data_IF_751633094166
#
_entry.id   IF_751633094166
#
_cell.length_a   1.000
_cell.length_b   1.000
_cell.length_c   1.000
_cell.angle_alpha   90.00
_cell.angle_beta   90.00
_cell.angle_gamma   90.00
#
_symmetry.space_group_name_H-M   'P 1'
#
loop_
_entity.id
_entity.type
_entity.pdbx_description
1 polymer ?
#
# COMPACT_ATOMS: atom_id res chain seq x y z
N UNK A 1 25.70 3.16 22.85
CA UNK A 1 24.55 2.92 23.45
C UNK A 1 23.60 3.24 22.14
N UNK A 2 23.15 2.71 21.67
CA UNK A 2 22.31 2.46 20.15
C UNK A 2 20.96 1.64 19.86
N UNK A 3 20.76 1.04 20.99
CA UNK A 3 19.43 0.57 21.74
C UNK A 3 17.79 1.21 21.15
N UNK A 4 18.16 2.47 21.26
CA UNK A 4 16.93 3.22 21.27
C UNK A 4 16.39 3.32 19.90
N UNK A 5 17.26 3.08 18.67
CA UNK A 5 16.83 3.55 17.50
C UNK A 5 16.09 2.41 16.78
N UNK A 6 16.40 1.35 17.02
CA UNK A 6 15.66 0.04 16.63
C UNK A 6 14.59 -0.20 17.56
N UNK A 7 14.89 -0.03 19.15
CA UNK A 7 13.50 -0.47 19.99
C UNK A 7 12.46 0.69 19.93
N UNK A 8 12.31 2.00 19.23
CA UNK A 8 11.51 2.64 18.37
C UNK A 8 10.95 2.11 17.10
N UNK A 9 12.19 1.38 16.55
CA UNK A 9 11.13 0.97 15.11
C UNK A 9 10.39 -0.45 15.55
N UNK A 10 10.73 -1.29 16.41
CA UNK A 10 10.08 -2.46 16.77
C UNK A 10 8.52 -1.96 17.54
N UNK A 11 8.41 -0.92 18.25
CA UNK A 11 7.40 -0.58 18.78
C UNK A 11 6.41 0.18 17.89
N UNK A 12 6.91 1.17 16.87
CA UNK A 12 6.31 1.68 16.09
C UNK A 12 5.52 0.41 14.54
N UNK A 13 6.66 0.14 14.11
CA UNK A 13 6.35 -0.73 13.07
C UNK A 13 6.29 -1.71 13.42
N UNK A 14 6.14 -2.81 14.18
CA UNK A 14 6.11 -3.95 14.85
C UNK A 14 7.29 -5.04 14.35
N UNK A 15 8.50 -4.49 13.60
CA UNK A 15 9.37 -5.29 13.02
C UNK A 15 10.84 -4.62 13.03
N UNK A 16 11.38 -5.56 13.05
CA UNK A 16 13.36 -4.77 13.01
C UNK A 16 13.44 -4.08 11.85
N UNK A 17 14.28 -3.03 12.43
CA UNK A 17 14.44 -2.19 11.02
C UNK A 17 15.10 -2.37 9.47
N UNK A 18 16.44 -3.46 10.05
CA UNK A 18 17.16 -4.04 9.31
C UNK A 18 15.93 -4.73 8.60
N UNK A 19 15.62 -5.49 9.13
CA UNK A 19 14.35 -6.67 8.20
C UNK A 19 13.42 -5.74 6.77
N UNK A 20 13.08 -4.59 7.73
CA UNK A 20 12.09 -3.70 7.01
C UNK A 20 12.64 -3.14 5.89
N UNK A 21 13.86 -1.91 6.54
CA UNK A 21 14.46 -1.44 5.15
C UNK A 21 15.00 -2.38 3.90
N UNK A 22 15.26 -3.65 3.78
CA UNK A 22 15.57 -4.67 3.39
C UNK A 22 14.44 -5.24 2.60
N UNK A 23 13.18 -5.44 3.30
CA UNK A 23 12.00 -5.82 2.43
C UNK A 23 11.49 -4.31 1.03
N UNK A 24 11.90 -3.17 1.77
CA UNK A 24 11.37 -2.14 1.32
C UNK A 24 12.55 -1.94 -0.16
N UNK A 25 13.93 -1.92 0.13
CA UNK A 25 14.65 -1.68 -1.05
C UNK A 25 15.05 -3.09 -2.05
N UNK A 26 14.41 -4.07 -1.67
CA UNK A 26 13.94 -5.01 -2.85
C UNK A 26 12.66 -4.52 -3.37
N UNK A 27 11.48 -4.27 -2.68
CA UNK A 27 10.78 -3.98 -3.75
C UNK A 27 10.58 -2.61 -4.58
N UNK A 28 11.56 -1.91 -3.80
CA UNK A 28 12.63 -0.79 -5.32
C UNK A 28 13.19 -1.92 -6.39
N UNK A 29 14.41 -2.18 -6.25
CA UNK A 29 15.28 -3.22 -6.59
C UNK A 29 14.28 -4.11 -7.81
N UNK A 30 12.99 -4.68 -7.25
CA UNK A 30 12.25 -5.47 -8.24
C UNK A 30 11.79 -4.69 -9.01
N UNK A 31 10.84 -3.56 -8.49
CA UNK A 31 10.49 -2.64 -9.59
C UNK A 31 11.27 -2.11 -10.77
N UNK A 32 12.52 -1.51 -10.59
CA UNK A 32 13.19 -1.22 -11.19
C UNK A 32 13.94 -1.92 -12.20
N UNK A 33 13.56 -3.27 -12.26
CA UNK A 33 14.47 -4.64 -12.84
C UNK A 33 13.05 -4.92 -13.75
N UNK A 34 12.17 -4.59 -13.66
CA UNK A 34 10.45 -5.04 -14.26
C UNK A 34 9.24 -6.03 -13.43
N UNK A 35 9.90 -6.44 -12.15
CA UNK A 35 9.19 -7.10 -11.60
C UNK A 35 8.41 -6.39 -10.52
N UNK A 36 7.20 -7.16 -10.20
CA UNK A 36 6.12 -6.38 -10.09
C UNK A 36 5.74 -8.04 -9.07
N UNK A 37 4.94 -7.34 -7.61
CA UNK A 37 4.55 -9.13 -7.08
C UNK A 37 3.79 -9.71 -7.65
N UNK A 38 3.77 -10.10 -8.78
CA UNK A 38 2.18 -10.95 -9.38
C UNK A 38 3.17 -11.72 -10.27
N UNK A 39 4.36 -10.95 -10.94
CA UNK A 39 5.79 -12.33 -10.93
C UNK A 39 6.37 -13.29 -10.26
N UNK A 40 5.32 -12.95 -9.20
CA UNK A 40 5.89 -14.13 -8.35
C UNK A 40 4.85 -15.15 -8.56
N UNK A 41 3.38 -14.91 -9.45
CA UNK A 41 2.54 -16.32 -9.78
C UNK A 41 2.89 -16.21 -11.45
N UNK A 42 3.59 -15.02 -12.04
CA UNK A 42 4.23 -16.14 -13.24
C UNK A 42 5.49 -16.64 -13.10
N UNK A 43 6.39 -16.54 -12.19
CA UNK A 43 7.21 -17.39 -11.55
C UNK A 43 6.48 -18.48 -11.20
N UNK A 44 5.65 -18.62 -10.52
CA UNK A 44 5.47 -19.79 -10.44
C UNK A 44 4.09 -20.61 -11.81
N UNK A 45 4.14 -19.95 -12.19
CA UNK A 45 3.27 -20.06 -13.61
C UNK A 45 4.52 -20.76 -14.36
N UNK A 46 6.11 -20.50 -14.51
CA UNK A 46 7.21 -21.03 -15.11
C UNK A 46 7.78 -19.86 -16.19
N UNK A 47 7.31 -18.87 -15.88
CA UNK A 47 7.32 -17.39 -17.50
C UNK A 47 8.64 -17.16 -17.38
N UNK A 48 9.38 -17.62 -16.61
CA UNK A 48 11.19 -17.06 -16.30
C UNK A 48 11.97 -17.97 -16.32
N UNK A 49 13.16 -17.87 -17.51
CA UNK A 49 14.18 -18.59 -17.89
C UNK A 49 14.92 -18.74 -16.45
N UNK A 50 15.55 -20.34 -15.82
CA UNK A 50 16.55 -20.12 -14.70
C UNK A 50 18.02 -19.00 -15.03
N UNK A 51 18.20 -18.98 -16.05
CA UNK A 51 19.32 -17.91 -16.04
C UNK A 51 19.35 -16.45 -15.56
N UNK A 52 17.54 -15.65 -15.90
CA UNK A 52 17.50 -14.85 -15.44
C UNK A 52 17.09 -14.56 -13.76
N UNK A 53 17.03 -16.09 -13.07
CA UNK A 53 16.86 -16.22 -11.82
C UNK A 53 17.85 -15.79 -11.44
N UNK A 54 18.57 -17.03 -11.99
CA UNK A 54 20.39 -16.79 -11.65
C UNK A 54 21.03 -15.42 -11.55
N UNK A 55 21.26 -14.64 -12.37
CA UNK A 55 21.52 -13.49 -12.72
C UNK A 55 20.68 -12.37 -12.00
N UNK A 56 19.90 -12.20 -11.25
CA UNK A 56 18.79 -11.78 -10.02
C UNK A 56 19.50 -12.38 -8.81
N UNK A 57 19.37 -13.30 -8.27
CA UNK A 57 20.33 -13.36 -7.16
C UNK A 57 22.12 -13.40 -7.26
N UNK A 58 22.61 -13.60 -8.13
CA UNK A 58 24.01 -12.72 -8.63
C UNK A 58 24.35 -11.59 -8.78
N UNK A 59 23.16 -10.94 -8.93
CA UNK A 59 23.97 -9.36 -9.39
C UNK A 59 22.86 -8.05 -8.73
N UNK A 60 21.81 -8.55 -8.50
CA UNK A 60 20.78 -7.21 -8.07
C UNK A 60 20.13 -7.80 -6.58
N UNK A 61 20.44 -9.00 -5.57
CA UNK A 61 19.92 -9.07 -4.53
C UNK A 61 21.12 -8.45 -3.54
N UNK A 62 22.31 -8.86 -3.91
CA UNK A 62 23.80 -7.77 -3.48
C UNK A 62 23.79 -6.51 -3.53
N UNK A 63 23.52 -5.58 -4.67
CA UNK A 63 23.15 -4.28 -4.62
C UNK A 63 21.99 -3.91 -4.17
N UNK A 64 20.89 -4.74 -4.09
CA UNK A 64 20.01 -4.40 -2.53
C UNK A 64 19.87 -4.02 -1.68
N UNK A 65 20.68 -5.14 -1.37
CA UNK A 65 21.19 -4.95 0.61
C UNK A 65 21.70 -4.07 0.62
N UNK A 66 23.05 -3.65 -0.47
CA UNK A 66 23.96 -2.40 -0.27
C UNK A 66 22.90 -1.17 -0.30
N UNK A 67 22.25 -0.76 -1.09
CA UNK A 67 20.73 -0.55 -0.88
C UNK A 67 20.15 -0.04 0.91
N UNK A 68 19.90 -0.80 0.97
CA UNK A 68 19.35 -1.52 2.29
C UNK A 68 20.43 -0.69 3.25
N UNK A 69 21.21 -0.93 3.04
CA UNK A 69 22.38 -0.67 4.27
C UNK A 69 22.38 0.81 4.22
N UNK A 70 22.74 1.13 2.99
CA UNK A 70 22.81 2.88 3.12
C UNK A 70 21.72 3.56 3.44
N UNK A 71 20.56 2.98 3.23
CA UNK A 71 19.45 3.29 3.37
C UNK A 71 19.21 3.48 5.52
N UNK A 72 19.30 2.46 5.54
CA UNK A 72 19.74 1.99 7.10
C UNK A 72 20.61 2.91 7.83
N UNK A 73 21.44 2.86 7.34
CA UNK A 73 22.59 3.81 7.60
C UNK A 73 21.92 5.57 8.17
N UNK A 74 21.41 5.92 6.99
CA UNK A 74 20.78 7.27 6.78
C UNK A 74 19.88 7.34 7.66
N UNK A 75 18.83 6.43 7.74
CA UNK A 75 17.91 6.50 8.90
C UNK A 75 18.50 6.50 10.11
N UNK A 76 19.69 5.89 10.37
CA UNK A 76 19.98 5.49 12.11
C UNK A 76 20.74 6.55 12.30
N UNK A 77 21.57 7.53 11.20
CA UNK A 77 22.20 8.74 11.43
C UNK A 77 21.42 9.97 11.68
N UNK A 78 20.60 10.10 11.18
CA UNK A 78 19.18 11.28 11.13
C UNK A 78 18.39 10.87 12.27
N UNK A 79 18.40 9.89 12.88
CA UNK A 79 17.25 9.69 14.10
C UNK A 79 16.25 9.51 13.66
N UNK A 80 15.87 8.77 11.90
CA UNK A 80 14.23 8.86 11.56
C UNK A 80 13.93 7.46 11.05
N UNK A 81 12.52 6.97 11.38
CA UNK A 81 12.09 5.59 11.00
C UNK A 81 12.43 5.38 9.68
N UNK A 82 12.71 4.22 8.87
CA UNK A 82 13.08 3.65 8.08
C UNK A 82 12.43 4.17 6.40
N UNK A 83 10.79 4.42 7.22
CA UNK A 83 10.12 4.81 6.03
C UNK A 83 10.27 6.20 5.82
N UNK A 84 10.65 7.13 6.38
CA UNK A 84 10.75 8.66 6.78
C UNK A 84 11.93 8.71 6.36
N UNK A 85 13.01 8.28 5.38
CA UNK A 85 14.51 8.20 5.22
C UNK A 85 14.07 8.94 3.42
N UNK A 86 14.71 9.54 3.15
CA UNK A 86 14.62 10.41 2.19
C UNK A 86 15.08 9.57 1.14
N UNK A 87 15.02 8.44 -0.07
CA UNK A 87 15.43 7.69 -1.26
C UNK A 87 16.62 8.38 -1.00
N UNK A 88 17.12 9.69 -1.63
CA UNK A 88 18.12 10.26 -2.27
C UNK A 88 19.40 10.01 -1.47
N UNK A 89 18.89 9.90 0.02
CA UNK A 89 20.03 10.24 0.97
C UNK A 89 20.79 8.89 0.93
N UNK A 90 20.85 7.83 0.03
CA UNK A 90 21.26 6.61 0.06
C UNK A 90 22.39 6.68 -0.89
N UNK A 91 22.22 8.07 -1.86
CA UNK A 91 23.82 8.11 -2.56
C UNK A 91 24.81 8.88 -1.81
N UNK A 92 24.42 8.81 -0.80
CA UNK A 92 25.65 10.36 -0.03
C UNK A 92 26.55 8.98 0.37
N UNK A 93 25.76 7.97 0.54
CA UNK A 93 26.14 6.49 1.59
C UNK A 93 26.97 5.69 0.14
N UNK A 94 26.49 5.75 -0.58
CA UNK A 94 26.68 4.93 -2.28
C UNK A 94 27.51 6.11 -2.70
N UNK A 95 29.23 6.11 -2.74
CA UNK A 95 29.84 6.74 -3.22
C UNK A 95 30.05 7.93 -3.09
N UNK A 96 29.06 8.50 -2.61
CA UNK A 96 29.57 9.76 -2.08
C UNK A 96 30.42 10.43 -0.59
N UNK A 97 29.88 11.39 0.10
CA UNK A 97 30.87 12.32 1.04
C UNK A 97 31.00 10.93 2.21
N UNK A 98 29.85 9.87 2.46
CA UNK A 98 30.05 8.67 3.55
C UNK A 98 30.53 7.32 2.71
N UNK A 99 30.80 7.40 1.33
CA UNK A 99 31.19 5.65 0.86
C UNK A 99 32.08 5.16 1.77
N UNK A 100 33.40 5.79 2.64
CA UNK A 100 34.30 5.10 3.27
C UNK A 100 33.70 4.82 4.70
N UNK A 101 32.47 5.34 4.97
CA UNK A 101 31.82 4.97 6.06
C UNK A 101 30.60 3.80 6.50
N UNK A 102 30.20 2.98 5.25
CA UNK A 102 29.51 2.44 4.95
C UNK A 102 29.44 1.35 5.68
N UNK A 103 30.40 0.54 5.36
CA UNK A 103 30.83 -0.71 6.17
C UNK A 103 31.45 -0.47 7.65
N UNK A 104 31.43 0.75 8.40
CA UNK A 104 31.85 0.97 9.68
C UNK A 104 31.64 0.27 10.79
N UNK A 105 31.69 -0.16 11.64
CA UNK A 105 30.60 -0.82 12.82
C UNK A 105 30.04 -0.32 13.75
N UNK A 106 28.66 -0.18 13.77
CA UNK A 106 28.15 -1.46 14.15
C UNK A 106 27.66 -1.64 12.57
N UNK A 107 27.54 -3.24 12.39
CA UNK A 107 26.68 -3.37 10.72
C UNK A 107 25.76 -4.11 11.58
N UNK A 108 23.99 -4.00 10.59
CA UNK A 108 22.90 -5.19 11.26
C UNK A 108 23.17 -6.54 10.59
N UNK A 109 22.92 -7.30 11.32
CA UNK A 109 23.21 -8.90 11.18
C UNK A 109 22.75 -9.17 9.65
N UNK A 110 23.66 -10.43 9.22
CA UNK A 110 23.33 -11.02 8.45
C UNK A 110 22.29 -11.79 8.38
N UNK A 111 21.44 -11.99 7.37
CA UNK A 111 20.46 -13.14 7.78
C UNK A 111 20.86 -14.86 7.27
N UNK A 112 20.26 -15.48 8.15
CA UNK A 112 21.43 -16.89 7.95
C UNK A 112 20.66 -17.82 6.70
N UNK A 113 19.66 -17.36 6.03
CA UNK A 113 18.93 -17.63 5.12
C UNK A 113 19.71 -16.71 3.57
N UNK A 114 20.61 -16.29 3.77
CA UNK A 114 21.07 -15.51 2.59
C UNK A 114 22.56 -15.86 2.16
N UNK A 115 23.02 -16.55 1.01
CA UNK A 115 24.27 -16.92 0.74
C UNK A 115 25.04 -14.99 0.77
N UNK A 116 25.61 -15.48 1.47
CA UNK A 116 26.91 -14.26 1.84
C UNK A 116 27.31 -13.59 2.89
N UNK A 117 28.03 -13.33 3.30
CA UNK A 117 28.39 -11.95 4.38
C UNK A 117 28.89 -10.75 4.05
N UNK A 118 28.90 -9.92 5.14
CA UNK A 118 29.14 -8.08 4.56
C UNK A 118 30.65 -7.92 4.04
N UNK A 119 31.59 -8.85 4.36
CA UNK A 119 32.86 -9.03 3.69
C UNK A 119 32.66 -9.35 2.65
N UNK A 120 31.90 -10.06 2.04
CA UNK A 120 31.37 -10.27 0.23
C UNK A 120 31.04 -9.09 -0.07
N UNK A 121 30.17 -8.57 0.86
CA UNK A 121 29.44 -7.78 -0.08
C UNK A 121 30.50 -6.37 0.23
N UNK A 122 31.38 -6.24 1.13
CA UNK A 122 32.36 -5.20 1.24
C UNK A 122 33.42 -5.44 -0.42
N UNK A 123 33.99 -6.24 -0.31
CA UNK A 123 34.98 -6.98 -1.76
C UNK A 123 34.37 -6.95 -2.97
N UNK A 124 32.85 -6.86 -3.26
CA UNK A 124 32.38 -6.59 -4.19
C UNK A 124 31.65 -5.52 -4.45
N UNK A 125 31.82 -3.99 -3.28
CA UNK A 125 31.35 -3.21 -3.43
C UNK A 125 31.17 -1.95 -4.85
N UNK A 126 32.18 -2.38 -5.80
CA UNK A 126 32.50 -1.42 -6.43
C UNK A 126 31.31 -1.99 -7.95
N UNK A 127 31.46 -3.27 -7.81
CA UNK A 127 30.21 -3.98 -8.79
C UNK A 127 29.15 -3.94 -8.74
N UNK A 128 28.26 -3.52 -7.13
CA UNK A 128 27.10 -3.46 -7.03
C UNK A 128 26.59 -2.07 -6.60
N UNK A 129 27.49 -1.07 -6.45
CA UNK A 129 27.21 0.02 -6.20
C UNK A 129 26.78 0.94 -7.53
N UNK A 130 27.27 0.42 -8.71
CA UNK A 130 26.27 1.31 -9.90
C UNK A 130 24.80 0.69 -10.12
N UNK A 131 24.69 -0.80 -9.81
CA UNK A 131 23.46 -1.27 -9.40
C UNK A 131 22.08 -0.25 -8.60
N UNK A 132 23.19 -0.24 -7.07
CA UNK A 132 22.03 0.18 -6.12
C UNK A 132 21.66 1.47 -6.54
N UNK A 133 22.88 2.23 -7.26
CA UNK A 133 22.86 4.12 -7.53
C UNK A 133 22.02 4.08 -8.42
N UNK A 134 21.73 3.35 -9.55
CA UNK A 134 20.67 3.19 -10.71
C UNK A 134 19.23 2.98 -10.05
N UNK A 135 19.36 1.73 -9.20
CA UNK A 135 17.72 1.98 -8.32
C UNK A 135 17.24 3.49 -7.86
N UNK A 136 18.18 3.85 -7.57
CA UNK A 136 17.80 5.13 -6.77
C UNK A 136 17.29 6.31 -8.20
N UNK A 137 18.30 6.59 -8.83
CA UNK A 137 18.16 7.06 -9.57
C UNK A 137 17.12 7.12 -10.57
N UNK A 138 16.49 5.85 -11.21
CA UNK A 138 15.05 5.35 -11.69
C UNK A 138 14.31 5.96 -10.52
N UNK A 139 13.89 6.02 -9.57
CA UNK A 139 12.86 5.79 -9.09
C UNK A 139 12.78 7.40 -8.45
N UNK A 140 13.83 8.03 -8.45
CA UNK A 140 13.50 9.48 -8.67
C UNK A 140 13.29 10.28 -9.99
N UNK A 141 13.57 9.78 -11.11
CA UNK A 141 12.86 10.23 -12.22
C UNK A 141 11.44 9.97 -12.05
N UNK A 142 11.22 8.23 -11.50
CA UNK A 142 9.85 7.68 -11.67
C UNK A 142 8.98 8.58 -10.80
N UNK A 143 9.06 9.19 -9.56
CA UNK A 143 8.43 10.48 -8.72
C UNK A 143 8.59 11.37 -9.46
N UNK A 144 9.55 11.95 -10.04
CA UNK A 144 9.00 13.13 -10.75
C UNK A 144 8.05 13.32 -11.93
N UNK A 145 7.78 11.82 -12.59
CA UNK A 145 7.26 12.02 -13.71
C UNK A 145 5.50 11.57 -12.90
N UNK A 146 5.45 10.91 -11.88
CA UNK A 146 4.65 10.56 -11.19
C UNK A 146 3.51 11.92 -10.49
N UNK A 147 4.17 12.50 -9.99
CA UNK A 147 3.82 13.62 -9.22
C UNK A 147 3.95 14.85 -9.86
N UNK A 148 3.70 15.25 -10.93
CA UNK A 148 3.40 16.25 -11.82
C UNK A 148 2.03 16.98 -10.92
N UNK A 149 2.06 18.32 -10.41
CA UNK A 149 1.00 18.97 -9.75
C UNK A 149 -0.04 18.46 -9.92
N UNK A 150 -1.26 18.39 -8.89
CA UNK A 150 -2.62 18.26 -9.04
C UNK A 150 -2.98 20.28 -9.50
N UNK A 151 -4.00 20.24 -9.75
CA UNK A 151 -4.62 21.37 -10.07
C UNK A 151 -5.26 22.11 -8.40
N UNK A 152 -5.51 20.81 -7.73
CA UNK A 152 -5.72 21.23 -6.38
C UNK A 152 -4.26 21.42 -5.24
N UNK A 153 -3.26 21.30 -5.22
CA UNK A 153 -1.99 21.71 -4.64
C UNK A 153 -1.86 22.81 -4.90
N UNK A 154 -1.90 23.79 -3.85
CA UNK A 154 -1.30 24.96 -3.48
C UNK A 154 0.03 25.06 -3.93
N UNK A 155 0.12 25.73 -4.70
CA UNK A 155 1.52 25.49 -6.00
C UNK A 155 2.85 26.47 -5.17
N UNK A 156 2.01 26.95 -4.01
CA UNK A 156 3.10 27.50 -3.03
C UNK A 156 3.63 26.83 -2.04
N UNK A 157 3.72 25.37 -1.90
CA UNK A 157 4.25 24.46 -1.29
C UNK A 157 4.95 23.60 -1.51
N UNK A 158 6.79 23.54 -1.73
CA UNK A 158 7.32 22.40 -1.40
C UNK A 158 6.62 20.96 -1.76
N UNK A 159 7.36 20.45 -3.11
CA UNK A 159 6.87 18.93 -2.69
C UNK A 159 7.87 18.40 -1.65
N UNK A 160 6.61 17.19 -1.10
CA UNK A 160 7.54 16.48 0.17
C UNK A 160 8.94 15.80 -0.83
N UNK A 161 9.61 15.16 0.43
CA UNK A 161 10.84 14.35 -0.04
C UNK A 161 10.51 12.79 -0.82
N UNK A 162 11.06 12.23 -1.46
CA UNK A 162 10.79 10.88 -1.88
C UNK A 162 11.39 10.13 -0.97
N UNK A 163 9.83 9.96 0.04
CA UNK A 163 10.27 8.79 1.44
C UNK A 163 10.31 7.26 0.93
N UNK A 164 11.40 6.73 1.47
CA UNK A 164 11.16 5.40 1.14
C UNK A 164 9.52 4.08 1.49
N UNK A 165 9.54 4.26 2.42
CA UNK A 165 8.02 3.90 2.93
C UNK A 165 7.05 4.22 1.58
N UNK A 166 6.69 5.88 1.54
CA UNK A 166 6.06 6.34 0.78
C UNK A 166 5.39 6.13 -0.99
N UNK A 167 7.33 5.86 -1.33
CA UNK A 167 7.23 5.14 -2.36
C UNK A 167 7.18 3.76 -2.66
N UNK A 168 7.37 2.71 -1.33
CA UNK A 168 7.11 1.77 -1.83
C UNK A 168 5.25 1.10 -1.65
N UNK A 169 5.03 2.52 -1.33
CA UNK A 169 3.19 2.13 -0.85
C UNK A 169 2.33 3.03 -2.54
N UNK A 170 3.32 4.07 -3.00
CA UNK A 170 3.19 3.93 -4.32
C UNK A 170 3.40 2.76 -5.48
N UNK A 171 4.65 2.30 -5.18
CA UNK A 171 4.37 1.23 -6.31
C UNK A 171 3.43 0.00 -5.88
N UNK A 172 2.65 -0.78 -4.72
CA UNK A 172 1.56 -0.96 -4.13
C UNK A 172 0.68 -0.66 -4.47
N UNK A 173 0.55 0.40 -4.66
CA UNK A 173 -0.93 1.06 -5.34
C UNK A 173 -1.29 1.53 -7.06
N UNK A 174 0.24 1.35 -7.87
CA UNK A 174 0.37 2.49 -8.53
C UNK A 174 0.65 1.23 -10.10
N UNK A 175 0.49 2.11 -11.07
CA UNK A 175 0.71 0.70 -12.52
C UNK A 175 1.83 0.96 -12.64
N UNK A 176 2.02 -0.15 -13.38
CA UNK A 176 2.86 -1.23 -13.95
C UNK A 176 3.88 -0.15 -14.52
N UNK A 177 5.49 -0.59 -14.78
CA UNK A 177 6.18 0.19 -15.53
C UNK A 177 5.92 -0.01 -16.91
N UNK A 178 5.09 -1.50 -17.50
CA UNK A 178 4.82 -1.65 -18.68
C UNK A 178 3.35 -0.60 -19.15
N UNK A 179 2.90 0.15 -18.22
CA UNK A 179 1.74 0.65 -18.67
C UNK A 179 0.65 0.40 -18.54
N UNK A 180 0.63 -1.24 -17.94
CA UNK A 180 -0.49 -1.60 -17.57
C UNK A 180 -2.13 -1.49 -16.16
N UNK A 181 -2.86 -1.41 -16.32
CA UNK A 181 -3.49 -0.81 -14.95
C UNK A 181 -3.06 -1.33 -13.99
N UNK A 182 -3.19 0.02 -12.62
CA UNK A 182 -2.80 -0.42 -11.47
C UNK A 182 -3.40 -1.88 -10.66
N UNK A 183 -2.66 -2.89 -9.77
CA UNK A 183 -3.47 -4.60 -9.55
C UNK A 183 -4.55 -4.15 -8.82
N UNK A 184 -4.83 -3.61 -8.32
CA UNK A 184 -6.20 -3.06 -7.40
C UNK A 184 -7.32 -3.10 -8.18
N UNK A 185 -6.87 -2.43 -9.28
CA UNK A 185 -7.90 -2.35 -10.64
C UNK A 185 -8.92 -3.32 -11.22
N UNK A 186 -8.71 -4.70 -11.51
CA UNK A 186 -8.80 -5.67 -11.91
C UNK A 186 -10.09 -6.16 -10.49
N UNK A 187 -9.48 -6.23 -9.40
CA UNK A 187 -10.92 -6.65 -8.75
C UNK A 187 -11.81 -5.64 -8.08
N UNK A 188 -11.51 -4.10 -8.40
CA UNK A 188 -12.02 -3.14 -8.22
C UNK A 188 -13.60 -3.31 -9.01
N UNK A 189 -12.96 -3.33 -10.37
CA UNK A 189 -13.92 -3.38 -11.53
C UNK A 189 -14.75 -4.95 -11.14
N UNK A 190 -14.21 -5.91 -11.01
CA UNK A 190 -15.13 -6.91 -10.65
C UNK A 190 -15.77 -6.53 -9.74
N UNK A 191 -15.42 -5.99 -8.57
CA UNK A 191 -16.62 -6.18 -7.63
C UNK A 191 -17.76 -5.33 -7.92
N UNK A 192 -17.53 -3.80 -9.14
CA UNK A 192 -18.14 -2.86 -9.40
C UNK A 192 -19.44 -4.04 -10.53
N UNK A 193 -18.91 -4.42 -11.23
CA UNK A 193 -19.53 -5.67 -12.42
C UNK A 193 -20.85 -6.52 -11.27
N UNK A 194 -20.20 -6.97 -10.31
CA UNK A 194 -21.21 -7.68 -9.26
C UNK A 194 -21.90 -7.34 -8.52
N UNK A 195 -22.01 -5.63 -7.90
CA UNK A 195 -22.85 -5.13 -7.83
C UNK A 195 -23.80 -4.46 -8.54
N UNK A 196 -23.18 -3.95 -10.01
CA UNK A 196 -24.56 -3.66 -11.15
C UNK A 196 -24.82 -4.74 -11.61
N UNK A 197 -24.57 -5.83 -11.33
CA UNK A 197 -25.27 -6.93 -11.87
C UNK A 197 -26.48 -7.35 -10.71
N UNK A 198 -26.59 -6.89 -9.49
CA UNK A 198 -27.23 -7.39 -8.15
C UNK A 198 -28.40 -5.94 -8.47
N UNK A 199 -27.88 -4.97 -8.79
CA UNK A 199 -28.92 -3.91 -8.80
C UNK A 199 -29.78 -4.43 -9.90
N UNK A 200 -29.02 -4.57 -11.31
CA UNK A 200 -30.29 -5.10 -12.20
C UNK A 200 -31.04 -5.89 -12.27
N UNK A 201 -30.43 -7.31 -11.19
CA UNK A 201 -31.30 -8.49 -11.05
C UNK A 201 -32.33 -7.69 -9.94
N UNK A 202 -32.35 -6.74 -8.97
CA UNK A 202 -33.46 -6.20 -7.96
C UNK A 202 -34.30 -5.59 -9.07
N UNK A 203 -33.61 -4.49 -9.81
CA UNK A 203 -34.53 -3.39 -10.19
C UNK A 203 -35.87 -4.19 -11.29
N UNK A 204 -34.62 -5.32 -12.17
CA UNK A 204 -36.24 -6.02 -13.14
C UNK A 204 -36.58 -7.02 -12.06
N UNK A 205 -36.70 -7.48 -10.89
CA UNK A 205 -37.44 -8.72 -10.65
C UNK A 205 -36.68 -9.59 -10.67
N UNK A 206 -35.65 -9.91 -11.42
CA UNK A 206 -35.23 -11.18 -11.46
C UNK A 206 -34.48 -11.55 -10.25
N UNK A 207 -34.39 -11.12 -9.14
CA UNK A 207 -33.92 -11.14 -7.77
C UNK A 207 -34.98 -10.71 -7.20
N UNK A 208 -35.48 -11.61 -6.19
CA UNK A 208 -36.37 -11.10 -5.41
C UNK A 208 -35.76 -11.34 -3.66
N UNK A 209 -34.98 -10.35 -2.84
CA UNK A 209 -34.29 -10.69 -1.68
C UNK A 209 -35.31 -11.15 -0.62
N UNK A 210 -34.87 -12.56 -0.12
CA UNK A 210 -35.56 -12.93 0.93
C UNK A 210 -35.49 -12.68 2.27
N UNK A 211 -35.91 -12.45 3.48
CA UNK A 211 -35.80 -12.42 4.53
C UNK A 211 -33.84 -12.15 4.63
N UNK A 212 -33.40 -13.08 5.04
CA UNK A 212 -32.04 -13.33 5.35
C UNK A 212 -30.97 -12.27 4.73
N UNK A 213 -31.42 -11.77 3.61
CA UNK A 213 -31.10 -10.86 2.49
C UNK A 213 -30.87 -9.61 3.17
N UNK A 214 -32.33 -9.26 3.40
CA UNK A 214 -32.32 -7.62 3.80
C UNK A 214 -31.97 -7.91 5.59
N UNK A 215 -32.06 -8.24 6.21
CA UNK A 215 -31.54 -8.22 7.86
C UNK A 215 -29.64 -8.36 7.42
N UNK A 216 -29.49 -8.99 6.50
CA UNK A 216 -27.97 -8.79 6.23
C UNK A 216 -27.32 -7.81 5.40
N UNK A 217 -27.69 -6.94 4.86
CA UNK A 217 -27.92 -5.62 3.97
C UNK A 217 -28.44 -4.56 5.23
N UNK A 218 -29.25 -4.82 6.72
CA UNK A 218 -29.45 -4.12 7.62
C UNK A 218 -28.37 -4.28 8.64
N UNK A 219 -27.48 -4.95 8.63
CA UNK A 219 -26.79 -5.06 9.32
C UNK A 219 -25.16 -4.28 8.98
N UNK A 220 -25.20 -4.12 7.66
CA UNK A 220 -23.81 -3.58 6.73
C UNK A 220 -24.27 -2.25 6.35
N UNK A 221 -26.13 -1.95 6.47
CA UNK A 221 -26.26 -0.78 5.81
C UNK A 221 -25.51 0.49 6.95
N UNK A 222 -25.45 0.51 8.38
CA UNK A 222 -25.00 1.46 9.34
C UNK A 222 -23.20 1.62 9.11
N UNK A 223 -22.85 0.45 8.81
CA UNK A 223 -20.95 0.50 8.47
C UNK A 223 -20.96 1.76 7.73
N UNK A 224 -21.57 1.29 6.23
CA UNK A 224 -21.72 1.81 5.34
C UNK A 224 -21.80 3.34 4.97
N UNK A 225 -23.18 3.52 5.20
CA UNK A 225 -23.74 5.04 6.10
C UNK A 225 -22.47 5.91 6.93
N UNK A 226 -22.46 5.53 7.84
CA UNK A 226 -20.97 6.29 8.68
C UNK A 226 -19.70 6.30 8.01
N UNK A 227 -19.99 6.70 6.61
CA UNK A 227 -18.16 7.25 5.83
C UNK A 227 -18.20 8.41 6.57
N UNK A 228 -16.61 8.54 6.42
CA UNK A 228 -15.88 9.41 6.89
C UNK A 228 -16.35 11.04 7.04
N UNK A 229 -17.04 11.37 7.67
CA UNK A 229 -18.19 12.47 8.01
C UNK A 229 -17.42 13.48 6.85
N UNK A 230 -17.92 14.26 5.90
CA UNK A 230 -17.98 15.67 5.44
C UNK A 230 -18.42 16.95 5.99
N UNK A 231 -19.39 16.15 7.47
CA UNK A 231 -19.28 17.40 9.23
C UNK A 231 -18.44 17.24 10.01
N UNK A 232 -16.94 16.74 9.47
CA UNK A 232 -15.66 16.77 10.66
C UNK A 232 -15.67 17.95 10.60
N UNK A 233 -15.24 18.43 12.63
CA UNK A 233 -15.12 20.03 12.54
C UNK A 233 -13.83 20.27 11.63
N UNK A 234 -14.40 21.64 11.15
CA UNK A 234 -12.98 22.45 10.17
C UNK A 234 -11.42 22.15 10.99
N UNK A 235 -11.23 20.93 10.13
CA UNK A 235 -9.58 20.36 10.16
C UNK A 235 -8.96 21.31 10.20
N UNK A 236 -8.18 21.68 11.14
CA UNK A 236 -6.97 23.15 11.63
C UNK A 236 -6.28 23.11 10.21
N UNK A 237 -6.36 24.48 9.54
CA UNK A 237 -5.83 24.33 8.11
C UNK A 237 -6.37 24.11 6.91
N UNK A 238 -7.60 25.05 6.49
CA UNK A 238 -7.69 24.79 5.20
C UNK A 238 -8.05 23.60 4.68
N UNK A 239 -8.30 22.95 5.52
CA UNK A 239 -8.84 21.26 4.32
C UNK A 239 -10.15 21.04 4.20
N UNK A 240 -10.67 21.25 3.14
CA UNK A 240 -12.19 20.82 3.11
C UNK A 240 -12.41 19.58 2.55
N UNK A 241 -12.77 18.53 3.44
CA UNK A 241 -13.01 17.17 3.19
C UNK A 241 -12.43 16.03 4.16
N UNK A 242 -12.57 15.10 4.74
CA UNK A 242 -11.88 14.09 5.68
C UNK A 242 -10.94 13.11 5.35
N UNK A 243 -10.02 13.27 6.27
CA UNK A 243 -8.49 12.83 6.24
C UNK A 243 -8.44 11.64 5.35
N UNK A 244 -7.51 11.73 4.55
CA UNK A 244 -6.75 10.08 3.88
C UNK A 244 -6.69 9.25 5.12
N UNK A 245 -6.09 9.38 6.01
CA UNK A 245 -6.32 8.38 6.74
C UNK A 245 -7.24 7.67 7.78
N UNK A 246 -8.20 8.58 7.63
CA UNK A 246 -9.49 8.43 8.25
C UNK A 246 -10.40 7.47 7.00
N UNK A 247 -10.67 7.92 5.82
CA UNK A 247 -10.63 7.12 4.91
C UNK A 247 -10.59 5.27 4.62
N UNK A 248 -9.09 5.40 4.59
CA UNK A 248 -8.05 4.36 4.44
C UNK A 248 -9.11 3.12 5.54
N UNK A 249 -8.66 3.62 6.94
CA UNK A 249 -9.45 2.97 8.23
C UNK A 249 -11.00 2.77 8.27
N UNK A 250 -11.71 3.78 7.72
CA UNK A 250 -13.30 3.32 7.12
C UNK A 250 -13.24 2.14 6.38
N UNK A 251 -12.09 1.93 5.49
CA UNK A 251 -12.01 0.56 3.92
C UNK A 251 -11.87 -0.76 4.83
N UNK A 252 -11.39 -0.21 5.79
CA UNK A 252 -10.72 -1.77 6.90
C UNK A 252 -12.15 -1.88 7.80
N UNK A 253 -12.66 -0.85 8.39
CA UNK A 253 -14.22 -1.22 9.26
C UNK A 253 -14.96 -1.61 7.86
N UNK A 254 -15.39 -1.39 6.97
CA UNK A 254 -16.22 -1.91 5.95
C UNK A 254 -15.63 -3.49 5.76
N UNK A 255 -14.57 -3.84 5.20
CA UNK A 255 -14.32 -5.10 5.41
C UNK A 255 -14.03 -6.24 6.43
N UNK A 256 -13.91 -5.61 7.46
CA UNK A 256 -14.54 -6.28 8.77
C UNK A 256 -16.05 -6.63 9.15
N UNK A 257 -16.95 -5.36 9.03
CA UNK A 257 -18.15 -5.72 8.84
C UNK A 257 -18.55 -6.55 7.68
N UNK A 258 -18.15 -6.67 6.52
CA UNK A 258 -18.81 -7.44 5.39
C UNK A 258 -18.32 -8.93 5.79
N UNK A 259 -17.16 -9.28 6.25
CA UNK A 259 -16.67 -10.38 6.39
C UNK A 259 -17.33 -11.08 7.57
N UNK A 260 -17.63 -10.28 8.67
CA UNK A 260 -18.28 -10.27 10.04
C UNK A 260 -19.90 -11.19 9.29
N UNK A 261 -20.50 -10.21 8.41
CA UNK A 261 -21.79 -10.58 7.77
C UNK A 261 -21.89 -11.90 7.09
N UNK A 262 -20.54 -11.56 6.00
CA UNK A 262 -20.34 -13.46 5.19
C UNK A 262 -20.25 -14.45 6.43
N UNK A 263 -19.45 -14.40 7.24
CA UNK A 263 -19.57 -15.48 8.17
C UNK A 263 -21.29 -15.73 9.07
N UNK A 264 -21.69 -14.69 9.50
CA UNK A 264 -22.82 -14.94 9.93
C UNK A 264 -24.21 -15.74 9.17
N UNK A 265 -24.33 -15.04 7.89
CA UNK A 265 -25.09 -15.52 7.41
C UNK A 265 -24.94 -16.34 5.73
N UNK A 266 -23.38 -16.81 5.91
CA UNK A 266 -22.72 -17.53 4.87
C UNK A 266 -23.44 -19.07 4.77
N UNK A 267 -24.15 -19.56 5.78
CA UNK A 267 -24.65 -21.20 4.94
C UNK A 267 -26.14 -20.63 4.85
N UNK A 268 -26.62 -19.23 4.85
CA UNK A 268 -27.73 -19.03 4.20
C UNK A 268 -28.03 -19.08 2.60
N UNK A 269 -28.86 -19.67 1.95
CA UNK A 269 -29.51 -19.68 0.64
C UNK A 269 -28.97 -18.25 -0.47
N UNK A 270 -29.52 -17.02 0.54
CA UNK A 270 -29.73 -16.12 -0.23
C UNK A 270 -28.43 -15.34 -0.23
N UNK A 271 -27.21 -15.60 0.83
CA UNK A 271 -25.58 -15.77 0.54
C UNK A 271 -24.73 -16.25 0.49
N UNK A 272 -25.35 -17.94 -0.49
CA UNK A 272 -24.44 -18.14 -1.14
C UNK A 272 -23.34 -17.66 -1.99
N UNK A 273 -22.06 -18.43 -2.65
CA UNK A 273 -21.28 -17.93 -3.10
C UNK A 273 -21.96 -17.39 -4.32
N UNK A 274 -22.88 -17.67 -5.04
CA UNK A 274 -23.63 -17.77 -6.46
C UNK A 274 -24.80 -16.53 -6.51
N UNK A 275 -25.63 -16.12 -5.08
CA UNK A 275 -26.44 -15.55 -5.04
C UNK A 275 -26.30 -13.83 -4.97
N UNK A 276 -26.97 -12.87 -5.24
CA UNK A 276 -26.32 -11.98 -6.32
C UNK A 276 -25.47 -11.16 -5.06
N UNK A 277 -26.66 -10.55 -3.75
CA UNK A 277 -25.74 -9.95 -2.69
C UNK A 277 -24.64 -10.64 -2.08
N UNK A 278 -24.49 -12.32 -1.95
CA UNK A 278 -23.29 -13.25 -0.99
C UNK A 278 -21.94 -12.69 -2.47
N UNK A 279 -21.93 -12.62 -3.69
CA UNK A 279 -21.14 -12.70 -4.74
C UNK A 279 -20.72 -11.25 -4.36
N UNK A 280 -21.88 -10.24 -4.76
CA UNK A 280 -21.31 -8.87 -4.42
C UNK A 280 -20.59 -8.83 -3.28
N UNK A 281 -20.50 -9.06 -1.94
CA UNK A 281 -19.96 -9.09 -1.05
C UNK A 281 -18.46 -9.09 -1.21
N UNK A 282 -18.63 -10.73 -1.36
CA UNK A 282 -17.39 -11.66 -1.72
C UNK A 282 -16.42 -10.63 -3.01
N UNK A 283 -16.75 -10.27 -3.73
CA UNK A 283 -16.22 -9.26 -4.69
C UNK A 283 -15.77 -8.03 -4.06
N UNK A 284 -16.35 -7.51 -3.20
CA UNK A 284 -15.90 -6.04 -2.28
C UNK A 284 -14.75 -6.62 -1.76
N UNK A 285 -14.94 -7.31 -1.04
CA UNK A 285 -14.31 -7.89 0.55
C UNK A 285 -12.80 -8.42 -0.71
N UNK A 286 -12.85 -9.10 -1.54
CA UNK A 286 -11.58 -9.46 -2.42
C UNK A 286 -10.85 -7.80 -3.09
N UNK A 287 -11.85 -6.85 -3.57
CA UNK A 287 -11.03 -5.73 -3.52
C UNK A 287 -10.93 -4.70 -2.42
N UNK A 288 -11.46 -4.69 -1.11
CA UNK A 288 -10.74 -4.29 -0.15
C UNK A 288 -9.61 -5.07 0.35
N UNK A 289 -9.43 -5.92 0.27
CA UNK A 289 -8.14 -6.66 1.12
C UNK A 289 -7.21 -5.90 0.79
N UNK A 290 -6.45 -5.70 -0.22
CA UNK A 290 -5.43 -5.25 -1.41
C UNK A 290 -5.15 -3.82 -0.46
N UNK A 291 -5.72 -3.03 0.50
CA UNK A 291 -5.62 -1.52 1.34
C UNK A 291 -5.02 -2.06 2.67
N UNK A 292 -5.49 -3.23 3.36
CA UNK A 292 -5.43 -3.42 4.55
C UNK A 292 -4.22 -3.47 5.35
N UNK A 293 -3.05 -3.92 4.44
CA UNK A 293 -1.65 -4.16 5.01
C UNK A 293 -1.52 -2.17 5.30
N UNK A 294 -1.60 -1.87 3.78
CA UNK A 294 -1.13 -0.59 4.05
C UNK A 294 -1.52 0.69 5.41
N UNK A 295 -3.23 0.53 5.25
CA UNK A 295 -4.20 0.78 5.93
C UNK A 295 -3.16 1.02 7.88
N UNK A 296 -3.13 -0.30 8.17
CA UNK A 296 -2.75 -0.41 9.67
C UNK A 296 -1.51 -0.28 9.79
N UNK A 297 -0.08 0.03 8.04
CA UNK A 297 0.85 0.65 8.43
C UNK A 297 0.61 2.01 8.64
N UNK A 298 -0.32 2.76 7.97
CA UNK A 298 -0.08 4.28 8.04
C UNK A 298 -0.96 4.36 9.30
N UNK A 299 -1.55 4.11 10.07
CA UNK A 299 -2.26 3.69 11.41
C UNK A 299 -1.08 4.08 12.62
N UNK A 300 -0.60 2.68 12.30
CA UNK A 300 0.64 2.68 12.98
C UNK A 300 1.63 4.12 13.21
N UNK A 301 2.05 4.66 11.84
CA UNK A 301 2.61 5.67 12.06
C UNK A 301 2.18 7.36 11.92
N UNK A 302 0.78 6.82 11.84
CA UNK A 302 -0.14 7.82 12.21
C UNK A 302 0.29 8.18 13.34
N UNK A 303 -0.30 7.32 14.22
CA UNK A 303 0.02 7.66 15.46
C UNK A 303 1.33 8.32 16.51
N UNK A 304 2.37 7.90 15.69
CA UNK A 304 3.53 8.45 16.23
C UNK A 304 3.97 9.90 15.24
N UNK A 305 3.24 10.11 14.29
CA UNK A 305 3.48 11.53 13.53
C UNK A 305 4.02 12.89 14.04
N UNK A 306 4.79 13.44 13.69
CA UNK A 306 5.33 15.04 13.79
C UNK A 306 4.52 15.71 12.88
N UNK A 307 4.97 16.93 13.43
CA UNK A 307 4.03 18.14 12.11
C UNK A 307 3.07 18.52 12.29
N UNK A 308 2.06 18.61 11.14
CA UNK A 308 0.72 19.29 10.91
C UNK A 308 0.29 17.86 9.98
N UNK A 309 -1.00 17.29 10.37
CA UNK A 309 -1.81 16.71 9.43
C UNK A 309 -1.48 16.89 8.15
N UNK A 310 -1.75 17.81 7.62
CA UNK A 310 -1.54 18.25 6.53
C UNK A 310 -0.26 17.77 5.39
N UNK A 311 0.97 18.31 6.30
CA UNK A 311 2.24 17.95 6.11
C UNK A 311 2.25 16.32 5.96
N UNK A 312 1.75 16.01 6.90
CA UNK A 312 2.28 13.89 7.32
C UNK A 312 1.53 13.78 5.95
N UNK A 313 0.20 13.79 5.87
CA UNK A 313 -0.82 13.32 4.46
C UNK A 313 -0.15 13.38 3.26
N UNK A 314 0.56 14.22 3.04
CA UNK A 314 1.08 14.96 1.67
C UNK A 314 2.29 14.00 1.71
N UNK A 315 3.50 13.43 2.65
CA UNK A 315 4.50 13.04 2.92
C UNK A 315 4.17 11.62 2.59
N UNK A 316 3.23 10.55 3.25
CA UNK A 316 3.21 9.66 3.79
C UNK A 316 1.45 8.77 2.51
N UNK A 317 0.56 9.37 2.12
CA UNK A 317 -0.18 8.91 1.49
C UNK A 317 0.18 9.60 0.21
N UNK A 318 0.87 8.85 -0.47
CA UNK A 318 1.12 8.83 -2.38
C UNK A 318 -0.28 8.55 -3.00
N UNK A 319 -0.09 9.70 -4.40
CA UNK A 319 -1.30 9.56 -5.93
C UNK A 319 -2.16 8.11 -5.58
N UNK A 320 -0.93 7.48 -6.25
CA UNK A 320 -1.86 6.25 -6.57
C UNK A 320 -2.53 5.68 -5.37
N UNK A 321 -1.73 5.76 -4.03
CA UNK A 321 -2.42 5.27 -3.01
C UNK A 321 -3.90 6.20 -2.62
N UNK A 322 -4.32 7.08 -2.97
CA UNK A 322 -5.53 8.33 -2.98
C UNK A 322 -6.35 7.75 -3.72
N UNK A 323 -5.76 7.45 -5.02
CA UNK A 323 -6.51 6.96 -6.46
C UNK A 323 -7.26 5.56 -6.09
N UNK A 324 -6.21 4.82 -5.26
CA UNK A 324 -7.12 3.49 -4.97
C UNK A 324 -8.35 3.70 -3.75
N UNK A 325 -8.20 4.61 -3.02
CA UNK A 325 -9.02 4.96 -1.89
C UNK A 325 -10.29 5.37 -2.35
N UNK A 326 -10.14 6.50 -3.41
CA UNK A 326 -11.38 7.15 -4.04
C UNK A 326 -12.42 5.67 -4.91
N UNK A 327 -11.40 4.92 -5.13
CA UNK A 327 -11.82 3.74 -6.13
C UNK A 327 -12.69 3.01 -4.98
N UNK A 328 -12.25 2.52 -4.22
CA UNK A 328 -13.08 1.88 -2.97
C UNK A 328 -14.11 2.39 -2.44
N UNK A 329 -13.44 4.11 -2.14
CA UNK A 329 -15.26 4.13 -1.64
C UNK A 329 -16.05 4.73 -2.79
N UNK A 330 -15.90 4.91 -4.31
CA UNK A 330 -16.78 4.34 -4.74
C UNK A 330 -17.62 3.51 -4.72
N UNK A 331 -17.32 1.79 -4.90
CA UNK A 331 -17.68 0.33 -4.44
C UNK A 331 -18.57 0.52 -3.10
N UNK A 332 -17.89 1.05 -1.55
CA UNK A 332 -18.86 1.42 -0.51
C UNK A 332 -19.81 1.90 -0.53
N UNK A 333 -20.02 3.32 -1.54
CA UNK A 333 -21.12 4.01 -1.64
C UNK A 333 -22.05 3.08 -2.49
N UNK A 334 -21.55 2.12 -3.77
CA UNK A 334 -22.35 1.71 -4.48
C UNK A 334 -23.50 0.28 -3.73
N UNK A 335 -22.15 0.10 -2.71
CA UNK A 335 -23.05 -1.00 -1.90
C UNK A 335 -23.70 -0.56 -1.18
N UNK A 336 -23.33 0.67 0.04
CA UNK A 336 -24.57 1.09 1.02
C UNK A 336 -25.86 1.50 -0.17
N UNK A 337 -25.85 2.16 -1.15
CA UNK A 337 -27.12 2.20 -1.86
C UNK A 337 -27.83 0.95 -2.72
N UNK A 338 -27.43 -0.11 -2.58
CA UNK A 338 -27.47 -1.56 -2.56
C UNK A 338 -28.51 -2.22 -1.48
N UNK A 339 -28.00 -1.96 -0.10
CA UNK A 339 -27.93 -1.86 1.18
C UNK A 339 -29.43 -1.36 1.30
N UNK A 340 -29.20 -0.13 1.02
CA UNK A 340 -30.74 0.39 1.32
C UNK A 340 -31.78 0.81 0.42
N UNK A 341 -31.64 -0.09 -0.63
CA UNK A 341 -32.93 -0.32 -1.34
C UNK A 341 -33.25 -1.91 -1.00
N UNK A 342 -32.53 -2.64 -0.08
CA UNK A 342 -32.58 -3.76 0.29
C UNK A 342 -33.72 -3.81 1.71
N UNK A 343 -32.95 -3.12 2.60
CA UNK A 343 -33.82 -2.31 3.88
C UNK A 343 -34.81 -2.19 3.46
N UNK A 344 -35.09 -1.37 2.63
CA UNK A 344 -36.87 -0.40 2.39
C UNK A 344 -36.62 0.15 0.89
N UNK A 345 -37.43 -1.06 0.16
CA UNK A 345 -37.66 -1.41 -1.23
C UNK A 345 -38.30 -0.59 -1.15
N UNK A 346 -39.33 0.74 -0.57
CA UNK A 346 -40.18 2.25 -1.01
C UNK A 346 -39.18 3.03 -1.35
N UNK A 347 -37.99 3.03 -0.79
CA UNK A 347 -36.99 4.13 -0.88
C UNK A 347 -36.95 4.15 -2.68
N UNK A 348 -37.61 5.11 -3.14
CA UNK A 348 -37.32 5.75 -4.70
C UNK A 348 -36.44 6.55 -4.54
N UNK A 349 -35.11 6.22 -5.50
CA UNK A 349 -34.50 7.61 -6.30
C UNK A 349 -34.95 8.66 -6.42
#
# INVERSE_FOLDING_TARGET
>A
MVTGWEQQHKEILGEDPWARVQRLAWQLTERRIGYSAGDVDAYEAGEHTPEAAAERRRSWLPASRLLALALWRAGREAGLLVDDVPVQRALWWLGGARAGDLFARPLPSWDVGVVGNWSRVQEQYMVMEDAARDVVAWHAMAEAAESRPYADSDNTMPLPAMLLGTRCRAIAAGPYQDGKPPRWQTAVNFASERLDAAFVGLRSGLWQPDLDVREAAGALHLTLAAGPDLESPPLPDGYSGPLWIQRLIHAEHVHATIRSVLNHYGSKAGLAAQAPLGYALRATLAALVGCLPTAQELERLWAHRGGTVGQWERAHVPRALRQHVMALEKLISELCSLAELLVDPDARY
#
